data_IF_336447757402
#
_entry.id   IF_336447757402
#
_cell.length_a   1.000
_cell.length_b   1.000
_cell.length_c   1.000
_cell.angle_alpha   90.00
_cell.angle_beta   90.00
_cell.angle_gamma   90.00
#
_symmetry.space_group_name_H-M   'P 1'
#
loop_
_entity.id
_entity.type
_entity.pdbx_description
1 polymer ?
#
# COMPACT_ATOMS: atom_id res chain seq x y z
N UNK A 1 -11.49 -16.20 12.38
CA UNK A 1 -10.63 -14.84 11.75
C UNK A 1 -10.72 -14.49 13.34
N UNK A 2 -9.60 -14.20 14.00
CA UNK A 2 -9.08 -13.71 15.32
C UNK A 2 -8.89 -12.28 15.12
N UNK A 3 -8.84 -11.87 13.92
CA UNK A 3 -8.52 -10.18 13.87
C UNK A 3 -9.67 -9.71 13.48
N UNK A 4 -10.90 -9.86 13.02
CA UNK A 4 -12.28 -9.37 12.85
C UNK A 4 -12.64 -8.79 13.98
N UNK A 5 -13.37 -7.75 13.48
CA UNK A 5 -14.02 -7.24 15.06
C UNK A 5 -15.56 -6.50 14.28
N UNK A 6 -16.75 -6.66 14.88
CA UNK A 6 -17.95 -6.02 14.51
C UNK A 6 -17.66 -4.58 14.57
N UNK A 7 -18.31 -4.11 14.10
CA UNK A 7 -17.69 -2.68 13.89
C UNK A 7 -18.16 -2.19 15.48
N UNK A 8 -19.57 -2.11 15.82
CA UNK A 8 -19.93 -1.61 17.22
C UNK A 8 -19.14 -2.09 18.67
N UNK A 9 -18.65 -3.38 18.37
CA UNK A 9 -17.78 -3.77 19.87
C UNK A 9 -16.60 -2.98 19.85
N UNK A 10 -16.05 -2.49 18.69
CA UNK A 10 -14.78 -1.86 18.02
C UNK A 10 -14.59 -0.50 18.83
N UNK A 11 -16.27 0.18 17.92
CA UNK A 11 -16.32 1.77 18.51
C UNK A 11 -16.97 1.44 20.37
N UNK A 12 -17.48 0.46 20.71
CA UNK A 12 -17.26 0.69 22.16
C UNK A 12 -16.07 -0.06 22.79
N UNK A 13 -15.10 -0.53 21.99
CA UNK A 13 -14.03 -0.64 23.11
C UNK A 13 -13.27 0.77 23.16
N UNK A 14 -13.00 1.19 22.05
CA UNK A 14 -12.40 2.61 21.67
C UNK A 14 -12.86 3.77 22.80
N UNK A 15 -14.05 3.48 22.98
CA UNK A 15 -14.81 4.61 24.25
C UNK A 15 -14.31 4.31 25.38
N UNK A 16 -14.41 3.16 25.36
CA UNK A 16 -13.87 2.36 26.96
C UNK A 16 -12.26 2.85 27.11
N UNK A 17 -11.79 2.88 25.89
CA UNK A 17 -10.02 3.10 26.25
C UNK A 17 -10.03 4.07 26.47
N UNK A 18 -10.50 5.06 25.94
CA UNK A 18 -10.12 6.55 25.77
C UNK A 18 -10.85 6.91 27.13
N UNK A 19 -12.07 6.43 27.91
CA UNK A 19 -12.66 6.82 28.91
C UNK A 19 -11.77 6.61 30.36
N UNK A 20 -10.92 5.17 30.16
CA UNK A 20 -10.16 5.14 31.44
C UNK A 20 -9.04 5.94 31.20
N UNK A 21 -8.37 5.97 29.66
CA UNK A 21 -6.81 6.93 29.86
C UNK A 21 -7.43 7.90 29.28
N UNK A 22 -7.88 9.16 30.09
CA UNK A 22 -7.56 10.80 29.22
C UNK A 22 -6.84 10.91 28.67
N UNK A 23 -5.60 10.25 28.41
CA UNK A 23 -4.05 10.23 27.21
C UNK A 23 -4.47 10.08 26.03
N UNK A 24 -5.19 9.35 25.69
CA UNK A 24 -5.96 8.73 24.20
C UNK A 24 -6.54 9.47 23.45
N UNK A 25 -6.96 10.49 23.72
CA UNK A 25 -7.93 11.59 23.30
C UNK A 25 -6.34 12.45 22.80
N UNK A 26 -6.47 12.65 20.95
CA UNK A 26 -5.97 14.19 21.07
C UNK A 26 -6.64 15.01 21.75
N UNK A 27 -5.96 15.71 22.51
CA UNK A 27 -7.20 16.53 23.05
C UNK A 27 -8.07 17.61 22.47
N UNK A 28 -7.87 17.53 21.24
CA UNK A 28 -8.57 18.40 19.69
C UNK A 28 -10.15 17.32 19.44
N UNK A 29 -10.07 16.15 19.85
CA UNK A 29 -11.21 14.89 19.44
C UNK A 29 -12.68 15.67 19.89
N UNK A 30 -13.44 16.08 19.63
CA UNK A 30 -14.94 15.93 20.27
C UNK A 30 -15.31 14.61 21.36
N UNK A 31 -15.34 14.57 22.46
CA UNK A 31 -16.33 13.61 23.44
C UNK A 31 -17.27 13.69 22.97
N UNK A 32 -17.92 13.45 21.96
CA UNK A 32 -19.17 13.46 21.26
C UNK A 32 -19.59 11.91 20.73
N UNK A 33 -20.52 11.11 21.17
CA UNK A 33 -20.46 9.74 20.52
C UNK A 33 -21.48 10.17 18.68
N UNK A 34 -22.05 11.21 18.57
CA UNK A 34 -22.30 11.66 17.53
C UNK A 34 -21.17 11.92 16.58
N UNK A 35 -19.99 12.25 16.93
CA UNK A 35 -18.72 12.79 16.31
C UNK A 35 -18.23 11.51 16.03
N UNK A 36 -18.09 10.56 16.90
CA UNK A 36 -17.48 9.15 16.24
C UNK A 36 -18.59 8.18 15.30
N UNK A 37 -19.75 8.29 15.79
CA UNK A 37 -21.05 7.43 14.55
C UNK A 37 -20.91 7.98 13.27
N UNK A 38 -20.57 9.01 13.35
CA UNK A 38 -20.17 9.91 11.64
C UNK A 38 -18.63 9.57 11.41
N UNK A 39 -17.51 9.89 12.14
CA UNK A 39 -15.94 9.65 11.65
C UNK A 39 -15.89 8.36 11.55
N UNK A 40 -16.86 7.44 11.92
CA UNK A 40 -16.92 5.87 11.55
C UNK A 40 -17.48 5.66 10.48
N UNK A 41 -18.28 5.89 9.78
CA UNK A 41 -18.85 6.05 8.92
C UNK A 41 -18.85 6.62 7.76
N UNK A 42 -18.04 7.25 7.89
CA UNK A 42 -17.00 8.24 6.64
C UNK A 42 -15.46 7.71 7.08
N UNK A 43 -15.05 7.31 7.85
CA UNK A 43 -13.80 5.91 7.54
C UNK A 43 -14.35 4.82 6.61
N UNK A 44 -14.58 4.09 7.22
CA UNK A 44 -15.37 2.80 6.70
C UNK A 44 -16.20 2.51 6.21
N UNK A 45 -17.65 3.79 5.78
CA UNK A 45 -18.62 3.76 4.73
C UNK A 45 -19.79 3.01 6.16
N UNK A 46 -20.80 3.47 5.43
CA UNK A 46 -21.90 3.17 6.14
C UNK A 46 -22.66 2.07 6.35
N UNK A 47 -22.29 1.15 5.53
CA UNK A 47 -22.64 -0.32 5.61
C UNK A 47 -21.51 -1.42 5.86
N UNK A 48 -20.36 -0.79 6.38
CA UNK A 48 -19.79 -1.96 6.48
C UNK A 48 -19.98 -2.08 8.49
N UNK A 49 -20.27 -3.97 8.57
CA UNK A 49 -20.68 -4.96 9.62
C UNK A 49 -19.69 -4.73 10.73
N UNK A 50 -18.48 -5.11 9.82
CA UNK A 50 -17.24 -5.89 10.90
C UNK A 50 -15.73 -5.33 9.78
N UNK A 51 -15.07 -5.26 10.65
CA UNK A 51 -13.89 -4.56 10.34
C UNK A 51 -12.37 -5.42 10.64
N UNK A 52 -11.31 -5.66 10.14
CA UNK A 52 -10.02 -5.86 10.54
C UNK A 52 -9.40 -4.73 11.38
N UNK A 53 -9.35 -4.67 12.67
CA UNK A 53 -9.10 -4.02 13.83
C UNK A 53 -7.36 -3.77 13.11
N UNK A 54 -6.86 -4.66 12.95
CA UNK A 54 -5.10 -4.04 12.43
C UNK A 54 -4.99 -3.00 11.51
N UNK A 55 -6.32 -2.77 10.65
CA UNK A 55 -6.10 -1.73 9.38
C UNK A 55 -5.93 -0.32 10.07
N UNK A 56 -6.83 -0.49 11.10
CA UNK A 56 -6.59 0.86 12.02
C UNK A 56 -5.48 1.27 12.60
N UNK A 57 -5.09 0.06 13.53
CA UNK A 57 -3.84 0.37 14.25
C UNK A 57 -2.54 0.73 12.95
N UNK A 58 -2.39 0.28 12.16
CA UNK A 58 -1.59 0.38 10.94
C UNK A 58 -2.35 1.90 11.13
N UNK A 59 -2.98 2.07 10.31
CA UNK A 59 -3.09 3.73 10.16
C UNK A 59 -2.42 4.72 11.12
N UNK A 60 -3.23 4.12 12.70
CA UNK A 60 -2.59 5.02 13.66
C UNK A 60 -1.27 5.34 13.86
N UNK A 61 -0.65 4.27 13.16
CA UNK A 61 1.73 4.28 13.00
C UNK A 61 2.02 5.39 12.71
N UNK A 62 0.93 6.46 11.39
CA UNK A 62 1.65 7.10 11.08
C UNK A 62 2.76 7.07 10.27
N UNK A 63 2.84 5.79 9.95
CA UNK A 63 4.37 5.23 9.12
C UNK A 63 4.32 5.58 7.37
N UNK A 64 5.10 5.83 6.82
CA UNK A 64 5.08 6.83 5.48
C UNK A 64 4.69 5.47 4.51
N UNK A 65 3.76 5.32 3.63
CA UNK A 65 3.58 4.61 2.34
C UNK A 65 4.55 4.25 1.67
N UNK A 66 4.84 3.04 1.62
CA UNK A 66 5.86 2.69 0.77
C UNK A 66 5.44 2.41 -0.74
N UNK A 67 6.69 2.38 -1.96
CA UNK A 67 6.50 2.52 -3.14
C UNK A 67 6.22 1.36 -3.48
N UNK A 68 5.29 0.96 -4.69
CA UNK A 68 5.23 -0.38 -5.35
C UNK A 68 6.69 -0.74 -5.43
N UNK A 69 7.64 -0.03 -5.77
CA UNK A 69 9.14 -0.56 -5.98
C UNK A 69 9.31 -1.51 -5.20
N UNK A 70 9.04 -0.73 -3.17
CA UNK A 70 9.54 -0.84 -1.99
C UNK A 70 8.97 -2.34 -2.07
N UNK A 71 7.68 -2.09 -2.36
CA UNK A 71 6.75 -3.46 -1.67
C UNK A 71 6.90 -4.71 -2.68
N UNK A 72 7.66 -4.34 -3.56
CA UNK A 72 7.96 -5.56 -4.51
C UNK A 72 9.36 -6.38 -4.38
N UNK A 73 9.96 -5.44 -4.16
CA UNK A 73 11.41 -5.44 -3.24
C UNK A 73 11.38 -6.40 -2.25
N UNK A 74 10.22 -5.80 -1.11
CA UNK A 74 10.47 -6.53 -0.12
C UNK A 74 9.58 -8.15 0.12
N UNK A 75 8.90 -7.88 -1.22
CA UNK A 75 8.31 -9.41 -1.13
C UNK A 75 9.25 -10.75 -1.68
N UNK A 76 10.16 -9.90 -2.46
CA UNK A 76 11.12 -10.97 -3.42
C UNK A 76 12.02 -11.09 -2.12
N UNK A 77 12.17 -10.25 -1.17
CA UNK A 77 13.42 -10.23 -0.15
C UNK A 77 12.85 -11.71 1.00
N UNK A 78 11.11 -11.70 1.20
CA UNK A 78 11.30 -12.25 2.16
C UNK A 78 10.73 -13.57 1.18
N UNK A 79 10.44 -13.86 0.36
CA UNK A 79 10.23 -15.41 -1.20
C UNK A 79 11.44 -15.80 -0.67
N UNK A 80 12.72 -14.79 -1.20
CA UNK A 80 14.11 -15.75 -0.25
C UNK A 80 14.58 -16.73 0.47
N UNK A 81 13.68 -15.96 1.59
CA UNK A 81 13.58 -16.69 3.37
C UNK A 81 12.14 -17.85 3.58
N UNK A 82 11.66 -17.64 2.61
CA UNK A 82 10.08 -18.22 2.57
C UNK A 82 10.70 -19.72 2.56
N UNK A 83 9.97 -20.97 2.67
CA UNK A 83 10.00 -22.13 2.50
C UNK A 83 8.63 -22.54 2.02
N UNK A 84 7.57 -21.77 1.05
CA UNK A 84 6.64 -22.07 1.11
C UNK A 84 5.71 -21.72 1.32
N UNK A 85 5.20 -20.85 2.58
CA UNK A 85 3.85 -21.01 3.16
C UNK A 85 3.76 -19.43 3.80
N UNK A 86 4.37 -18.38 2.83
CA UNK A 86 3.88 -17.25 2.81
C UNK A 86 4.62 -16.56 4.76
N UNK A 87 5.03 -17.19 5.68
CA UNK A 87 6.08 -16.66 6.50
C UNK A 87 7.65 -16.58 6.72
N UNK A 88 7.73 -16.05 7.19
CA UNK A 88 9.44 -15.81 7.59
C UNK A 88 9.81 -15.80 9.57
N UNK A 89 10.71 -16.29 9.32
CA UNK A 89 11.12 -15.99 10.77
C UNK A 89 11.58 -15.05 11.53
N UNK A 90 11.39 -14.46 12.78
CA UNK A 90 11.51 -13.22 13.53
C UNK A 90 12.89 -12.72 13.25
N UNK A 91 14.16 -13.88 13.63
CA UNK A 91 15.66 -13.59 13.25
C UNK A 91 15.52 -12.59 12.17
N UNK A 92 14.63 -13.27 10.95
CA UNK A 92 14.69 -13.19 9.10
C UNK A 92 14.10 -11.72 9.39
N UNK A 93 12.90 -11.45 9.72
CA UNK A 93 12.73 -10.54 10.15
C UNK A 93 13.14 -8.72 10.50
N UNK A 94 13.65 -8.88 11.97
CA UNK A 94 14.56 -8.11 12.83
C UNK A 94 15.72 -7.72 12.19
N UNK A 95 16.28 -8.76 11.52
CA UNK A 95 17.83 -8.49 10.48
C UNK A 95 17.10 -7.51 9.54
N UNK A 96 15.92 -7.47 8.60
CA UNK A 96 15.53 -7.08 7.37
C UNK A 96 15.43 -5.03 8.18
N UNK A 97 15.72 -4.20 7.51
CA UNK A 97 15.54 -2.88 7.40
C UNK A 97 14.45 -2.53 6.51
N UNK A 98 13.13 -2.39 7.22
CA UNK A 98 11.97 -1.86 6.73
C UNK A 98 11.64 -0.28 5.97
N UNK A 99 11.02 -0.11 5.08
CA UNK A 99 11.30 1.23 4.15
C UNK A 99 10.90 2.54 5.57
N UNK A 100 10.43 2.37 6.65
CA UNK A 100 10.20 3.18 7.51
C UNK A 100 10.95 3.10 8.62
N UNK A 101 12.06 2.42 8.69
CA UNK A 101 13.32 2.87 9.70
C UNK A 101 14.41 3.43 8.93
N UNK A 102 14.21 4.70 9.79
CA UNK A 102 15.65 6.01 10.16
C UNK A 102 16.34 6.10 11.43
N UNK A 103 17.77 6.32 11.17
CA UNK A 103 18.52 6.73 12.45
C UNK A 103 17.69 7.52 13.40
N UNK A 104 17.00 8.16 13.24
CA UNK A 104 16.07 8.71 14.81
C UNK A 104 15.18 7.79 15.32
N UNK A 105 15.18 6.23 15.15
CA UNK A 105 14.71 5.43 15.56
C UNK A 105 12.90 5.72 15.99
N UNK A 106 12.71 6.72 15.14
CA UNK A 106 10.96 7.03 15.58
C UNK A 106 10.23 6.03 15.71
N UNK A 107 10.08 4.70 14.36
CA UNK A 107 9.20 4.10 14.43
C UNK A 107 9.84 2.27 14.64
N UNK A 108 10.80 2.36 15.81
CA UNK A 108 10.74 0.62 16.20
C UNK A 108 10.39 0.03 17.14
N UNK A 109 8.81 0.82 17.79
CA UNK A 109 8.06 0.03 18.36
C UNK A 109 7.04 -0.40 17.33
N UNK A 110 7.31 0.39 16.23
CA UNK A 110 6.43 0.25 15.15
C UNK A 110 6.54 -1.06 14.44
N UNK A 111 7.93 -1.62 14.27
CA UNK A 111 8.33 -2.71 13.43
C UNK A 111 7.82 -3.98 14.13
N UNK A 112 7.88 -3.77 15.98
CA UNK A 112 7.96 -5.18 16.32
C UNK A 112 6.16 -5.36 16.85
N UNK A 113 5.56 -4.04 16.59
CA UNK A 113 4.47 -4.34 17.08
C UNK A 113 3.69 -4.77 15.01
N UNK A 114 4.02 -4.51 14.24
CA UNK A 114 3.74 -5.18 13.51
C UNK A 114 3.75 -6.88 13.57
N UNK A 115 5.40 -7.01 13.81
CA UNK A 115 5.50 -8.65 14.11
C UNK A 115 4.67 -9.25 14.63
N UNK A 116 3.79 -8.64 15.94
CA UNK A 116 2.93 -9.32 16.98
C UNK A 116 1.67 -8.98 15.93
N UNK A 117 1.05 -8.44 15.30
CA UNK A 117 -0.38 -8.52 14.89
C UNK A 117 -0.06 -9.51 13.46
N UNK A 118 0.88 -9.58 12.77
CA UNK A 118 0.80 -10.97 11.76
C UNK A 118 1.51 -11.86 12.15
N UNK A 119 1.78 -11.94 13.00
CA UNK A 119 2.44 -13.74 13.78
C UNK A 119 1.24 -14.43 13.52
N UNK A 120 2.06 -15.74 13.00
CA UNK A 120 0.90 -17.03 12.91
C UNK A 120 1.80 -17.89 13.44
N UNK A 121 1.39 -18.89 13.41
CA UNK A 121 1.97 -20.57 14.19
C UNK A 121 3.40 -20.68 13.86
N UNK A 122 4.02 -20.20 12.62
CA UNK A 122 5.57 -20.44 12.22
C UNK A 122 6.02 -19.31 11.94
N UNK A 123 5.18 -18.11 12.03
CA UNK A 123 6.14 -16.74 12.43
C UNK A 123 5.86 -15.86 11.52
N UNK A 124 6.02 -14.63 11.08
CA UNK A 124 5.31 -13.79 10.47
C UNK A 124 4.52 -14.05 8.85
N UNK A 125 3.50 -13.83 9.03
CA UNK A 125 2.61 -13.88 7.20
C UNK A 125 3.12 -12.68 6.85
N UNK A 126 4.33 -12.24 6.03
CA UNK A 126 4.73 -11.31 5.63
C UNK A 126 3.92 -10.78 3.99
N UNK A 127 3.52 -11.79 3.46
CA UNK A 127 2.35 -11.43 2.63
C UNK A 127 1.06 -10.54 3.53
N UNK A 128 0.58 -10.53 4.31
CA UNK A 128 -0.73 -9.98 4.79
C UNK A 128 -0.23 -9.04 5.75
N UNK A 129 0.74 -9.12 6.01
CA UNK A 129 1.69 -8.00 6.59
C UNK A 129 1.89 -6.61 5.55
N UNK A 130 2.38 -6.91 3.99
CA UNK A 130 2.71 -6.04 2.89
C UNK A 130 1.25 -5.88 2.32
N UNK A 131 0.20 -6.41 2.04
CA UNK A 131 -0.95 -5.97 1.59
C UNK A 131 -1.76 -4.88 2.71
N UNK A 132 -1.27 -4.78 3.91
CA UNK A 132 -1.74 -3.93 4.70
C UNK A 132 -1.00 -2.62 4.74
N UNK A 133 -0.06 -2.49 3.97
CA UNK A 133 0.32 -1.40 3.41
C UNK A 133 0.07 -0.89 1.82
N UNK A 134 -0.47 -1.74 1.31
CA UNK A 134 -1.09 -0.93 0.16
C UNK A 134 -2.39 -0.47 0.15
N UNK A 135 -1.73 0.80 1.02
CA UNK A 135 -3.00 2.20 1.36
C UNK A 135 -2.06 3.33 0.73
N UNK A 136 -2.85 3.95 0.27
CA UNK A 136 -2.18 5.50 0.14
C UNK A 136 -3.45 6.34 0.04
N UNK A 137 -3.00 8.01 -0.09
CA UNK A 137 -3.43 9.05 0.16
C UNK A 137 -4.82 9.06 -1.26
N UNK A 138 -4.07 8.69 -2.55
CA UNK A 138 -5.06 8.12 -3.10
C UNK A 138 -5.55 6.59 -3.37
N UNK A 139 -6.73 6.40 -3.38
CA UNK A 139 -6.99 5.02 -3.47
C UNK A 139 -6.66 4.14 -4.96
N UNK A 140 -6.73 4.70 -5.87
CA UNK A 140 -6.20 3.94 -6.85
C UNK A 140 -4.87 3.71 -7.13
N UNK A 141 -3.70 4.72 -6.71
CA UNK A 141 -2.29 4.36 -6.24
C UNK A 141 -2.54 2.95 -5.31
N UNK A 142 -3.26 2.78 -4.23
CA UNK A 142 -3.54 1.84 -3.16
C UNK A 142 -4.07 0.20 -3.66
N UNK A 143 -4.92 0.54 -4.68
CA UNK A 143 -5.26 -0.66 -5.74
C UNK A 143 -4.09 -0.74 -6.67
N UNK A 144 -3.48 0.20 -7.07
CA UNK A 144 -1.85 -0.16 -8.18
C UNK A 144 -1.29 -0.76 -6.97
N UNK A 145 -1.01 -0.99 -5.75
CA UNK A 145 -0.12 -1.51 -5.22
C UNK A 145 -0.61 -2.75 -4.62
N UNK A 146 -2.02 -3.30 -4.24
CA UNK A 146 -2.22 -4.54 -4.23
C UNK A 146 -2.16 -5.29 -5.31
N UNK A 147 -2.69 -4.76 -6.27
CA UNK A 147 -2.60 -5.93 -8.06
C UNK A 147 -0.93 -5.93 -7.97
N UNK A 148 0.18 -4.75 -7.62
CA UNK A 148 1.64 -5.03 -8.24
C UNK A 148 2.19 -6.52 -7.14
N UNK A 149 2.03 -6.22 -5.50
CA UNK A 149 1.70 -7.50 -4.89
C UNK A 149 1.43 -8.95 -5.15
N UNK A 150 -0.15 -8.90 -6.11
CA UNK A 150 -0.15 -9.97 -6.58
C UNK A 150 0.06 -10.82 -7.89
N UNK A 151 0.87 -9.90 -8.62
CA UNK A 151 1.44 -10.10 -9.74
C UNK A 151 2.50 -10.37 -9.95
N UNK A 152 3.38 -9.52 -8.91
CA UNK A 152 4.83 -9.48 -8.58
C UNK A 152 5.22 -8.58 -9.91
N UNK A 153 4.37 -7.95 -10.51
CA UNK A 153 5.11 -6.65 -11.31
C UNK A 153 4.33 -5.11 -11.51
N UNK A 154 4.73 -4.07 -11.60
CA UNK A 154 4.10 -2.43 -11.36
C UNK A 154 3.16 -2.89 -12.60
N UNK A 155 1.85 -2.63 -12.38
CA UNK A 155 0.84 -2.29 -13.34
C UNK A 155 1.14 -0.90 -14.30
N UNK A 156 1.63 -0.12 -13.64
CA UNK A 156 1.93 1.49 -14.17
C UNK A 156 3.25 1.45 -15.07
N UNK A 157 3.73 0.58 -15.35
CA UNK A 157 4.71 -0.06 -16.11
C UNK A 157 4.42 0.05 -17.58
N UNK A 158 3.42 -0.94 -17.51
CA UNK A 158 2.14 -1.17 -19.24
C UNK A 158 1.93 0.48 -19.85
N UNK A 159 1.87 1.51 -18.88
CA UNK A 159 1.14 2.64 -19.62
C UNK A 159 2.30 3.34 -20.01
N UNK A 160 3.93 2.91 -19.41
CA UNK A 160 5.42 3.69 -20.09
C UNK A 160 5.34 2.91 -21.38
N UNK A 161 4.93 1.63 -21.97
CA UNK A 161 5.33 1.09 -22.96
C UNK A 161 4.51 1.74 -23.46
N UNK A 162 3.03 1.89 -24.18
CA UNK A 162 2.11 2.04 -24.47
C UNK A 162 2.24 3.49 -25.64
N UNK A 163 2.47 4.34 -24.16
CA UNK A 163 3.12 6.03 -24.72
C UNK A 163 4.17 5.76 -25.49
N UNK A 164 4.93 5.17 -25.41
CA UNK A 164 6.11 5.01 -26.29
C UNK A 164 5.75 4.53 -27.36
N UNK A 165 5.22 3.53 -27.47
CA UNK A 165 4.41 2.94 -28.93
C UNK A 165 3.62 3.99 -29.67
N UNK A 166 2.62 4.32 -28.99
CA UNK A 166 1.91 5.63 -29.67
C UNK A 166 3.08 6.95 -30.49
N UNK A 167 4.35 7.43 -29.58
CA UNK A 167 4.93 7.84 -29.70
C UNK A 167 6.07 7.85 -31.18
N UNK A 168 6.63 6.36 -30.94
CA UNK A 168 7.29 5.81 -32.27
C UNK A 168 6.28 5.36 -33.64
N UNK A 169 4.93 5.23 -33.05
CA UNK A 169 4.09 5.69 -34.24
C UNK A 169 3.98 6.75 -35.26
N UNK A 170 3.86 7.34 -33.93
CA UNK A 170 3.67 9.07 -35.16
C UNK A 170 4.84 9.60 -35.23
N UNK A 171 6.02 9.16 -34.61
CA UNK A 171 7.42 9.23 -35.49
C UNK A 171 7.76 8.74 -36.69
N UNK A 172 7.27 7.48 -36.87
CA UNK A 172 7.98 6.21 -38.00
C UNK A 172 6.13 6.91 -38.89
N UNK A 173 5.73 7.70 -39.01
CA UNK A 173 4.50 8.10 -40.04
C UNK A 173 4.83 9.90 -40.51
N UNK A 174 5.70 10.86 -39.93
CA UNK A 174 6.06 12.11 -40.00
C UNK A 174 7.40 11.77 -41.20
N UNK A 175 8.06 10.57 -40.76
CA UNK A 175 9.77 10.61 -41.88
C UNK A 175 9.15 9.84 -42.78
N UNK A 176 7.97 9.24 -43.03
CA UNK A 176 7.56 8.49 -44.26
C UNK A 176 6.95 9.40 -45.60
N UNK A 177 6.36 10.76 -44.37
CA UNK A 177 5.67 11.81 -45.47
C UNK A 177 6.96 12.57 -45.80
N UNK A 178 8.00 13.32 -45.30
CA UNK A 178 9.14 13.58 -45.34
C UNK A 178 9.91 13.01 -46.69
N UNK A 179 9.99 11.91 -47.00
CA UNK A 179 10.60 10.81 -47.76
C UNK A 179 9.91 10.78 -49.29
N UNK A 180 8.38 10.71 -49.03
CA UNK A 180 7.70 11.15 -50.50
C UNK A 180 7.23 12.19 -50.87
N UNK A 181 7.77 13.76 -50.02
CA UNK A 181 7.86 14.80 -50.57
C UNK A 181 9.44 15.18 -51.35
N UNK A 182 9.78 14.57 -50.86
CA UNK A 182 11.39 14.98 -51.35
C UNK A 182 11.79 13.85 -53.09
N UNK A 183 11.10 12.80 -52.87
CA UNK A 183 11.00 12.26 -54.51
C UNK A 183 10.24 12.38 -55.17
N UNK A 184 8.99 13.32 -55.02
CA UNK A 184 8.09 14.05 -55.96
C UNK A 184 8.56 14.96 -56.80
N UNK A 185 9.92 15.57 -56.09
CA UNK A 185 9.94 17.41 -56.66
C UNK A 185 11.62 17.27 -57.62
N UNK A 186 11.81 15.97 -57.70
CA UNK A 186 13.25 16.03 -58.85
C UNK A 186 12.73 15.33 -60.29
N UNK A 187 11.35 15.54 -60.58
CA UNK A 187 11.06 15.21 -62.04
C UNK A 187 10.89 16.43 -62.68
N UNK A 188 11.37 17.06 -62.78
CA UNK A 188 11.31 18.13 -64.12
C UNK A 188 12.21 17.75 -65.22
N UNK A 189 11.47 16.86 -66.62
CA UNK A 189 12.27 16.80 -67.76
C UNK A 189 12.71 17.90 -68.06
N UNK A 190 13.73 18.81 -69.25
CA UNK A 190 13.73 19.41 -69.74
C UNK A 190 12.96 19.31 -71.48
#
# INVERSE_FOLDING_TARGET
PTFKMEIVNFIDLLNKLCKTKDILYPKQWPKDDKFYNQFYKELFGSNVTTIDWRDFVVQCMQLPYPTIEQLLFYQKLFQDYDIGNETITIESYEATRLWFENESNQYNDAKRLLYDMYEVQDGLNYSTMLLAFCKDEKPWIGLGKSFSLIFGWNPFDLKTQHTKQSVYKYKESENDIEYLNTVNNEIIYP
#
